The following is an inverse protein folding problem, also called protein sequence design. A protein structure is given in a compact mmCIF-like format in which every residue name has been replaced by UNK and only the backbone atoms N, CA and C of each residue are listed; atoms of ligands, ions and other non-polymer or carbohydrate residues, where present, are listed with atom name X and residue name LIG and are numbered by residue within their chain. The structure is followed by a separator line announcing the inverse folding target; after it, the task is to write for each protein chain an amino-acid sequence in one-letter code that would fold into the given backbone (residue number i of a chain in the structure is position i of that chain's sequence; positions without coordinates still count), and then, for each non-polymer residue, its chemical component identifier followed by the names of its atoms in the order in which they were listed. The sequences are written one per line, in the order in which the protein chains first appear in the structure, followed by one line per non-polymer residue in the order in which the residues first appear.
data_IF_182375128309
#
_entry.id   IF_182375128309
#
_cell.length_a   1.000
_cell.length_b   1.000
_cell.length_c   1.000
_cell.angle_alpha   90.00
_cell.angle_beta   90.00
_cell.angle_gamma   90.00
#
_symmetry.space_group_name_H-M   'P 1'
#
loop_
_entity.id
_entity.type
_entity.pdbx_description
1 polymer ?
#
# COMPACT_ATOMS: atom_id res chain seq x y z
N UNK A 1 -18.58 -3.66 -5.08
CA UNK A 1 -18.23 -4.90 -3.66
C UNK A 1 -18.42 -6.27 -3.85
N UNK A 2 -16.97 -7.26 -3.64
CA UNK A 2 -17.02 -8.83 -4.12
C UNK A 2 -18.73 -9.43 -3.31
N UNK A 3 -19.19 -10.31 -4.55
CA UNK A 3 -19.93 -11.34 -4.16
C UNK A 3 -19.38 -13.05 -3.74
N UNK A 4 -18.26 -12.67 -3.63
CA UNK A 4 -17.89 -13.52 -3.37
C UNK A 4 -17.71 -14.61 -1.94
N UNK A 5 -17.98 -15.16 -1.92
CA UNK A 5 -18.41 -16.65 -0.55
C UNK A 5 -17.40 -16.29 0.48
N UNK A 6 -16.13 -15.89 0.36
CA UNK A 6 -15.40 -15.75 1.93
C UNK A 6 -14.85 -14.43 2.24
N UNK A 7 -14.42 -14.39 3.37
CA UNK A 7 -14.50 -13.28 4.12
C UNK A 7 -14.27 -11.61 3.28
N UNK A 8 -14.12 -10.82 3.20
CA UNK A 8 -13.81 -9.52 2.85
C UNK A 8 -13.43 -9.08 4.33
N UNK A 9 -12.36 -8.50 4.35
CA UNK A 9 -12.29 -7.43 5.29
C UNK A 9 -11.95 -6.22 4.56
N UNK A 10 -12.56 -5.02 5.01
CA UNK A 10 -12.59 -3.68 4.88
C UNK A 10 -12.07 -3.00 5.92
N UNK A 11 -11.03 -2.86 6.84
CA UNK A 11 -10.79 -2.64 7.35
C UNK A 11 -9.78 -2.19 8.73
N UNK A 12 -9.16 -2.28 8.99
CA UNK A 12 -8.65 -1.59 10.44
C UNK A 12 -7.64 -0.27 10.45
N UNK A 13 -7.30 0.12 9.06
CA UNK A 13 -6.25 0.72 8.77
C UNK A 13 -6.81 2.20 7.60
N UNK A 14 -6.30 3.67 8.10
CA UNK A 14 -6.67 4.54 7.38
C UNK A 14 -6.12 4.44 6.26
N UNK A 15 -6.98 5.15 4.81
CA UNK A 15 -6.19 5.71 3.69
C UNK A 15 -6.34 3.39 2.68
N UNK A 16 -7.04 3.29 2.76
CA UNK A 16 -7.58 2.22 1.70
C UNK A 16 -9.06 2.73 1.00
N UNK A 17 -9.55 3.79 0.89
CA UNK A 17 -10.48 4.59 0.09
C UNK A 17 -9.80 6.04 -0.24
N UNK A 18 -10.28 6.14 -1.83
CA UNK A 18 -9.59 7.72 -1.99
C UNK A 18 -10.77 7.74 -3.48
N UNK A 19 -10.94 8.92 -3.87
CA UNK A 19 -12.07 9.85 -5.15
C UNK A 19 -9.99 9.60 -6.04
N UNK A 20 -10.31 9.18 -7.49
CA UNK A 20 -9.43 9.93 -8.43
C UNK A 20 -10.35 10.75 -9.31
N UNK A 21 -9.43 11.64 -10.21
CA UNK A 21 -10.10 12.67 -10.54
C UNK A 21 -11.39 12.83 -11.98
N UNK A 22 -11.91 11.82 -11.61
CA UNK A 22 -13.34 11.05 -12.76
C UNK A 22 -14.35 10.72 -11.35
N UNK A 23 -14.25 11.54 -10.16
CA UNK A 23 -15.20 11.09 -9.61
C UNK A 23 -15.40 9.22 -8.93
N UNK A 24 -14.47 8.50 -9.79
CA UNK A 24 -14.74 7.24 -9.00
C UNK A 24 -13.60 7.19 -7.78
N UNK A 25 -14.27 6.07 -7.06
CA UNK A 25 -13.91 5.30 -5.73
C UNK A 25 -12.94 4.60 -6.18
N UNK A 26 -12.32 3.85 -5.14
CA UNK A 26 -11.13 2.94 -5.66
C UNK A 26 -11.20 2.81 -3.79
N UNK A 27 -10.78 0.88 -3.69
CA UNK A 27 -10.91 0.83 -2.83
C UNK A 27 -10.01 -0.15 -2.49
N UNK A 28 -8.78 -0.25 -1.53
CA UNK A 28 -8.19 -1.58 -1.27
C UNK A 28 -9.20 -2.18 0.02
N UNK A 29 -9.33 -3.72 -0.48
CA UNK A 29 -9.42 -4.41 0.78
C UNK A 29 -8.10 -6.04 1.06
N UNK A 30 -8.59 -6.74 1.69
CA UNK A 30 -8.15 -7.75 2.13
C UNK A 30 -9.70 -8.97 1.97
N UNK A 31 -9.72 -10.10 1.33
CA UNK A 31 -9.90 -10.60 0.57
C UNK A 31 -9.41 -12.38 0.79
N UNK A 32 -10.16 -13.08 1.65
CA UNK A 32 -9.96 -14.95 1.54
C UNK A 32 -10.40 -15.57 0.98
N UNK A 33 -10.94 -15.12 -0.53
CA UNK A 33 -11.65 -16.59 -1.63
C UNK A 33 -10.31 -17.22 -1.76
N UNK A 34 -9.05 -17.21 -1.42
CA UNK A 34 -8.30 -17.92 -2.42
C UNK A 34 -7.49 -18.92 -0.82
N UNK A 35 -7.99 -18.30 0.23
CA UNK A 35 -7.86 -19.25 1.63
C UNK A 35 -7.08 -19.10 2.55
N UNK A 36 -6.51 -17.61 1.91
CA UNK A 36 -5.26 -17.18 2.43
C UNK A 36 -5.67 -14.96 2.64
N UNK A 37 -5.25 -14.09 3.18
CA UNK A 37 -5.64 -12.56 3.06
C UNK A 37 -4.36 -12.54 1.92
N UNK A 38 -5.32 -11.91 0.60
CA UNK A 38 -5.26 -11.42 0.02
C UNK A 38 -5.36 -9.81 -0.39
N UNK A 39 -4.96 -8.55 -1.40
CA UNK A 39 -5.21 -7.77 -1.81
C UNK A 39 -5.56 -7.81 -2.85
N UNK A 40 -6.90 -6.83 -2.72
CA UNK A 40 -7.71 -6.37 -3.83
C UNK A 40 -7.94 -5.23 -3.94
N UNK A 41 -8.53 -4.74 -5.29
CA UNK A 41 -8.61 -3.11 -5.30
C UNK A 41 -9.33 -3.14 -6.20
N UNK A 42 -10.70 -2.43 -6.19
CA UNK A 42 -11.50 -1.92 -6.56
C UNK A 42 -11.98 -0.66 -7.33
N UNK A 43 -12.56 -0.68 -8.70
CA UNK A 43 -13.03 0.74 -9.45
C UNK A 43 -14.40 1.06 -9.14
N UNK A 44 -15.05 2.02 -8.72
CA UNK A 44 -16.33 2.00 -8.66
C UNK A 44 -16.83 3.26 -9.31
N UNK A 45 -17.47 3.43 -10.49
CA UNK A 45 -17.26 4.64 -11.01
C UNK A 45 -18.73 5.75 -10.36
N UNK A 46 -19.37 6.30 -10.70
CA UNK A 46 -20.77 7.65 -10.25
C UNK A 46 -21.85 7.07 -10.42
N UNK A 47 -22.14 5.48 -11.53
CA UNK A 47 -23.01 5.28 -11.83
C UNK A 47 -23.20 3.86 -11.39
N UNK A 48 -22.22 3.27 -10.28
CA UNK A 48 -22.11 2.10 -9.53
C UNK A 48 -21.36 1.03 -10.43
N UNK A 49 -21.24 1.49 -11.55
CA UNK A 49 -20.29 0.33 -12.39
C UNK A 49 -18.86 0.26 -11.65
N UNK A 50 -18.12 -1.06 -12.69
CA UNK A 50 -17.28 -1.39 -11.71
C UNK A 50 -15.76 -1.88 -13.13
N UNK A 51 -15.47 -0.47 -13.41
CA UNK A 51 -14.37 -0.58 -14.50
C UNK A 51 -13.27 -1.57 -14.44
N UNK A 52 -12.60 -1.67 -13.24
CA UNK A 52 -11.76 -2.92 -13.15
C UNK A 52 -12.46 -4.39 -13.37
N UNK A 53 -13.73 -4.77 -13.80
CA UNK A 53 -14.35 -6.12 -13.01
C UNK A 53 -15.19 -5.73 -11.31
N UNK A 54 -16.24 -6.80 -11.41
CA UNK A 54 -16.66 -6.83 -10.22
C UNK A 54 -16.21 -7.82 -9.08
N UNK A 55 -15.12 -8.61 -9.34
CA UNK A 55 -13.94 -9.33 -8.79
C UNK A 55 -12.88 -8.47 -8.33
N UNK A 56 -12.82 -7.03 -8.93
CA UNK A 56 -11.66 -6.60 -8.38
C UNK A 56 -9.89 -6.75 -9.42
N UNK A 57 -9.02 -5.93 -8.99
CA UNK A 57 -7.73 -6.60 -9.42
C UNK A 57 -7.56 -7.09 -8.02
N UNK A 58 -6.81 -8.26 -8.20
CA UNK A 58 -5.85 -9.09 -7.57
C UNK A 58 -4.27 -8.32 -7.55
N UNK A 59 -3.72 -8.21 -6.67
CA UNK A 59 -2.62 -7.46 -6.49
C UNK A 59 -1.43 -8.57 -5.75
N UNK A 60 -1.70 -9.40 -4.88
CA UNK A 60 -1.07 -9.65 -4.03
C UNK A 60 -0.23 -11.35 -4.78
N UNK A 61 0.66 -11.78 -4.19
CA UNK A 61 1.50 -13.41 -4.22
C UNK A 61 0.14 -14.07 -3.79
N UNK A 62 0.03 -15.03 -4.61
CA UNK A 62 -0.75 -16.11 -3.68
C UNK A 62 0.65 -17.07 -2.87
N UNK A 63 0.11 -17.30 -1.83
CA UNK A 63 0.81 -18.17 -0.95
C UNK A 63 1.29 -17.58 0.02
N UNK A 64 1.51 -16.07 0.24
CA UNK A 64 2.08 -15.43 1.53
C UNK A 64 0.64 -14.85 1.68
N UNK A 65 0.62 -13.99 3.34
CA UNK A 65 -0.02 -13.72 4.37
C UNK A 65 0.42 -12.29 3.80
N UNK A 66 -0.67 -11.44 3.03
CA UNK A 66 -1.09 -10.08 2.82
C UNK A 66 -1.95 -9.36 4.09
N UNK A 67 -1.15 -8.26 4.41
CA UNK A 67 -2.33 -7.46 5.45
C UNK A 67 -2.09 -5.66 5.26
N UNK A 68 -2.48 -4.88 6.15
CA UNK A 68 -2.91 -3.49 5.71
C UNK A 68 -2.48 -3.08 4.30
N UNK A 69 -3.05 -3.21 3.55
CA UNK A 69 -3.22 -2.43 2.25
C UNK A 69 -3.38 -1.01 2.35
N UNK A 70 -3.41 -0.26 1.87
CA UNK A 70 -3.39 1.46 1.67
C UNK A 70 -2.98 2.08 0.23
N UNK A 71 -3.33 3.00 -0.01
CA UNK A 71 -3.46 3.79 -1.36
C UNK A 71 -3.59 4.86 -1.64
N UNK A 72 -3.31 5.74 -2.88
CA UNK A 72 -3.19 6.73 -3.02
C UNK A 72 -3.34 7.19 -4.56
N UNK A 73 -3.87 8.00 -4.91
CA UNK A 73 -4.53 8.30 -6.40
C UNK A 73 -3.61 9.29 -6.77
N UNK A 74 -2.96 9.39 -8.00
CA UNK A 74 -1.69 10.11 -8.63
C UNK A 74 -3.06 11.13 -9.48
N UNK A 75 -2.18 11.91 -10.13
CA UNK A 75 -2.66 13.47 -11.00
C UNK A 75 -3.06 12.62 -12.24
N UNK A 76 -2.82 11.68 -12.69
CA UNK A 76 -3.32 11.20 -14.04
C UNK A 76 -3.90 9.62 -13.93
N UNK A 77 -5.25 10.08 -12.89
CA UNK A 77 -5.97 8.89 -12.07
C UNK A 77 -5.19 7.46 -11.81
N UNK A 78 -3.88 7.61 -11.68
CA UNK A 78 -3.30 5.98 -11.91
C UNK A 78 -3.64 6.12 -9.89
N UNK A 79 -3.04 4.58 -9.74
CA UNK A 79 -3.16 4.48 -8.18
C UNK A 79 -2.45 3.72 -7.40
N UNK A 80 -1.56 3.97 -6.66
CA UNK A 80 0.07 3.20 -6.27
C UNK A 80 -1.25 2.60 -4.99
N UNK A 81 -0.94 1.32 -4.51
CA UNK A 81 -1.32 0.34 -3.39
C UNK A 81 0.21 -0.18 -2.92
N UNK A 82 0.25 0.21 -1.69
CA UNK A 82 1.10 -0.59 -0.33
C UNK A 82 0.81 -1.01 0.39
N UNK A 83 1.29 -2.62 0.29
CA UNK A 83 0.49 -3.34 1.40
C UNK A 83 1.74 -3.93 2.11
N UNK A 84 1.89 -4.87 3.16
CA UNK A 84 2.92 -5.92 3.84
C UNK A 84 2.51 -6.93 3.36
N UNK A 85 3.62 -8.25 3.18
CA UNK A 85 3.82 -9.44 3.34
C UNK A 85 4.66 -10.32 3.73
N UNK A 86 3.93 -11.01 5.01
CA UNK A 86 4.46 -12.02 5.82
C UNK A 86 5.35 -11.46 6.88
N UNK A 87 4.78 -10.01 7.24
CA UNK A 87 5.81 -9.06 7.95
C UNK A 87 7.14 -8.79 7.90
N UNK A 88 7.65 -8.99 6.85
CA UNK A 88 9.28 -9.63 6.40
C UNK A 88 8.73 -8.55 4.88
N UNK A 89 7.86 -8.41 4.54
CA UNK A 89 8.48 -7.30 3.17
C UNK A 89 7.06 -6.65 2.75
N UNK A 90 7.74 -5.08 2.61
CA UNK A 90 6.86 -4.35 2.10
C UNK A 90 6.71 -4.32 0.25
N UNK A 91 5.49 -4.55 -0.15
CA UNK A 91 5.17 -4.39 -1.18
C UNK A 91 4.69 -3.05 -2.00
N UNK A 92 4.76 -2.45 -2.85
CA UNK A 92 4.05 -1.05 -3.52
C UNK A 92 3.76 -1.72 -5.38
N UNK A 93 2.61 -1.58 -5.74
CA UNK A 93 2.10 -1.70 -7.14
C UNK A 93 1.54 0.02 -7.47
N UNK A 94 1.62 -0.13 -9.06
CA UNK A 94 0.97 0.99 -9.76
C UNK A 94 0.14 0.45 -10.65
N UNK A 95 -1.52 0.96 -10.45
CA UNK A 95 -2.24 0.58 -11.18
C UNK A 95 -2.45 2.03 -12.38
N UNK A 96 -2.48 1.56 -13.68
CA UNK A 96 -3.05 2.40 -14.25
C UNK A 96 -4.53 3.04 -14.41
N UNK A 97 -5.17 4.19 -14.50
CA UNK A 97 -6.03 4.29 -14.44
C UNK A 97 -7.09 3.28 -15.42
N UNK A 98 -6.69 2.69 -16.26
CA UNK A 98 -7.56 1.39 -17.19
C UNK A 98 -7.55 -0.01 -16.34
N UNK A 99 -6.71 0.03 -15.38
CA UNK A 99 -6.32 -1.24 -14.33
C UNK A 99 -5.08 -2.02 -14.33
N UNK A 100 -4.11 -1.82 -15.68
CA UNK A 100 -3.04 -2.06 -15.79
C UNK A 100 -2.15 -2.35 -14.86
N UNK A 101 -1.63 -3.04 -14.41
CA UNK A 101 -0.32 -3.10 -13.22
C UNK A 101 0.82 -2.74 -14.47
N UNK A 102 1.46 -1.81 -13.63
CA UNK A 102 3.10 -1.31 -13.88
C UNK A 102 3.97 -1.48 -13.94
N UNK A 103 4.31 -2.33 -12.79
CA UNK A 103 5.32 -2.52 -11.87
C UNK A 103 5.83 -4.02 -12.00
N UNK A 104 4.67 -4.47 -12.82
CA UNK A 104 5.23 -6.10 -13.03
C UNK A 104 4.59 -7.02 -11.99
N UNK A 105 4.59 -8.20 -12.30
CA UNK A 105 3.57 -9.29 -11.05
C UNK A 105 4.39 -9.18 -9.75
N UNK A 106 3.31 -8.85 -8.89
CA UNK A 106 3.78 -8.51 -8.02
C UNK A 106 4.37 -7.27 -7.33
N UNK A 107 4.25 -6.00 -7.88
CA UNK A 107 5.15 -4.87 -7.95
C UNK A 107 6.35 -4.80 -7.38
N UNK A 108 6.61 -3.86 -6.98
CA UNK A 108 7.90 -3.83 -6.39
C UNK A 108 8.24 -4.07 -4.85
N UNK A 109 8.77 -4.92 -3.95
CA UNK A 109 9.51 -5.44 -2.51
C UNK A 109 10.44 -4.59 -2.32
N UNK A 110 10.28 -4.67 -0.87
CA UNK A 110 11.51 -4.39 -0.08
C UNK A 110 11.86 -5.30 1.09
N UNK A 111 12.35 -6.10 1.47
CA UNK A 111 12.73 -6.85 2.08
C UNK A 111 14.02 -6.93 3.36
N UNK A 112 13.49 -7.21 4.56
CA UNK A 112 14.52 -6.84 5.27
C UNK A 112 14.88 -8.21 6.29
N UNK A 113 15.38 -8.68 6.62
CA UNK A 113 15.60 -10.07 7.33
C UNK A 113 16.14 -9.83 8.30
N UNK A 114 16.19 -8.53 9.28
CA UNK A 114 16.48 -8.14 10.39
C UNK A 114 15.36 -7.61 11.06
N UNK A 115 14.34 -7.81 10.66
CA UNK A 115 12.96 -7.19 11.54
C UNK A 115 11.91 -7.36 10.70
N UNK A 116 10.67 -6.94 11.17
CA UNK A 116 9.25 -6.83 10.70
C UNK A 116 9.27 -5.73 9.73
N UNK A 117 8.36 -5.47 8.65
CA UNK A 117 8.49 -4.46 7.74
C UNK A 117 6.94 -4.23 8.30
N UNK A 118 6.45 -2.83 8.64
CA UNK A 118 5.41 -2.52 9.01
C UNK A 118 4.79 -1.54 8.29
N UNK A 119 3.15 -1.76 8.06
CA UNK A 119 2.18 -0.39 7.84
C UNK A 119 2.98 0.58 6.76
N UNK A 120 3.06 0.08 5.87
CA UNK A 120 3.44 1.02 4.31
C UNK A 120 2.12 2.04 3.85
N UNK A 121 2.84 2.89 3.95
CA UNK A 121 2.05 4.18 3.23
C UNK A 121 2.32 4.89 1.66
N UNK A 122 2.00 4.74 0.59
CA UNK A 122 1.77 5.41 -0.27
C UNK A 122 1.57 6.69 -0.29
N UNK A 123 2.18 7.89 -0.58
CA UNK A 123 2.06 9.34 -1.45
C UNK A 123 2.00 9.90 -2.40
N UNK A 124 1.08 10.40 -2.47
CA UNK A 124 1.31 10.54 -3.98
C UNK A 124 2.29 12.57 -3.96
N UNK A 125 3.21 12.27 -4.62
CA UNK A 125 4.25 13.43 -4.67
C UNK A 125 4.87 13.92 -5.74
N UNK A 126 4.92 15.32 -6.03
CA UNK A 126 5.20 15.81 -7.43
C UNK A 126 4.20 15.59 -8.75
N UNK A 127 2.98 15.15 -8.24
CA UNK A 127 1.78 14.71 -9.68
C UNK A 127 1.96 13.15 -9.05
N UNK A 128 2.99 12.78 -10.01
CA UNK A 128 2.76 11.41 -10.28
C UNK A 128 4.37 10.31 -9.75
N UNK A 129 4.70 10.77 -8.76
CA UNK A 129 6.07 9.75 -7.91
C UNK A 129 5.10 9.85 -6.97
N UNK A 130 6.06 9.19 -6.63
CA UNK A 130 5.50 8.23 -5.13
C UNK A 130 6.44 8.32 -4.32
N UNK A 131 6.23 8.43 -2.90
CA UNK A 131 6.78 8.31 -1.72
C UNK A 131 6.13 7.08 -0.98
N UNK A 132 6.96 6.21 -0.67
CA UNK A 132 6.34 5.24 0.57
C UNK A 132 7.13 5.34 1.44
N UNK A 133 6.12 5.57 2.68
CA UNK A 133 6.77 5.71 4.01
C UNK A 133 6.31 3.79 4.33
N UNK A 134 7.33 3.31 5.30
CA UNK A 134 7.18 2.25 6.30
C UNK A 134 7.71 2.29 7.57
N UNK A 135 7.22 1.27 8.56
CA UNK A 135 7.95 0.79 9.66
C UNK A 135 9.20 -0.21 9.83
N UNK A 136 10.64 0.02 9.78
CA UNK A 136 10.80 -1.22 10.37
C UNK A 136 11.17 -1.40 11.73
N UNK A 137 10.50 -2.80 12.32
CA UNK A 137 11.01 -3.05 13.75
C UNK A 137 11.63 -3.94 14.05
N UNK A 138 12.95 -3.84 15.08
CA UNK A 138 13.97 -4.86 15.77
C UNK A 138 13.52 -5.15 16.79
N UNK A 139 14.02 -6.53 17.51
CA UNK A 139 14.18 -6.65 18.96
C UNK A 139 12.70 -6.96 19.60
N UNK A 140 12.85 -7.51 20.73
CA UNK A 140 11.19 -7.67 21.45
C UNK A 140 9.76 -7.82 20.96
N UNK A 141 9.11 -8.17 20.80
CA UNK A 141 7.82 -7.74 20.49
C UNK A 141 6.90 -6.85 21.79
N UNK A 142 7.40 -6.77 22.64
CA UNK A 142 6.71 -6.43 23.78
C UNK A 142 7.49 -4.91 23.87
N UNK A 143 8.83 -4.77 23.69
CA UNK A 143 10.06 -3.89 23.35
C UNK A 143 10.32 -3.53 22.18
N UNK A 144 9.64 -3.35 20.93
CA UNK A 144 10.69 -2.92 19.35
C UNK A 144 11.24 -1.82 19.48
N UNK A 145 12.74 -1.80 19.15
CA UNK A 145 13.26 -0.26 18.20
C UNK A 145 11.97 -0.21 16.78
N UNK A 146 11.67 0.98 17.01
CA UNK A 146 11.01 1.14 15.81
C UNK A 146 11.94 2.63 14.60
N UNK A 147 11.72 2.20 13.41
CA UNK A 147 12.23 3.38 12.88
C UNK A 147 11.53 3.61 11.75
N UNK A 148 11.34 4.96 10.73
CA UNK A 148 10.19 5.03 9.97
C UNK A 148 11.28 5.59 8.75
N UNK A 149 11.45 4.56 7.53
CA UNK A 149 11.82 5.31 6.66
C UNK A 149 10.75 5.47 5.18
N UNK A 150 11.74 6.06 4.62
CA UNK A 150 11.01 6.71 3.41
C UNK A 150 11.78 6.24 1.86
N UNK A 151 11.05 5.91 0.99
CA UNK A 151 11.78 6.06 -0.37
C UNK A 151 10.65 6.63 -1.76
N UNK A 152 11.55 7.22 -2.35
CA UNK A 152 10.64 8.06 -3.57
C UNK A 152 10.96 7.39 -4.93
N UNK A 153 9.93 6.90 -5.55
CA UNK A 153 9.82 6.58 -6.49
C UNK A 153 9.05 7.10 -7.76
N UNK A 154 9.72 7.19 -8.84
CA UNK A 154 8.83 7.50 -9.81
C UNK A 154 7.40 6.68 -10.95
N UNK A 155 7.03 7.12 -11.50
CA UNK A 155 6.11 6.57 -12.66
C UNK A 155 6.49 5.15 -13.04
N UNK A 156 7.69 5.12 -13.16
CA UNK A 156 8.30 3.26 -13.51
C UNK A 156 8.23 2.78 -12.87
N UNK A 157 8.43 3.22 -11.57
CA UNK A 157 9.38 2.59 -10.39
C UNK A 157 10.44 2.72 -9.82
N UNK A 158 11.20 3.46 -10.83
CA UNK A 158 12.49 3.80 -10.44
C UNK A 158 12.62 4.07 -9.47
N UNK A 159 13.36 4.00 -8.56
CA UNK A 159 13.71 4.98 -7.12
C UNK A 159 14.75 6.24 -7.25
N UNK A 160 14.22 7.11 -6.40
CA UNK A 160 15.11 8.15 -6.87
C UNK A 160 15.79 9.07 -5.95
N UNK A 161 16.03 7.91 -4.98
CA UNK A 161 16.79 8.26 -3.46
C UNK A 161 17.88 7.37 -3.81
N UNK A 162 19.29 7.32 -3.68
CA UNK A 162 20.51 6.28 -3.71
C UNK A 162 20.07 5.19 -2.34
N UNK A 163 19.22 5.12 -1.51
CA UNK A 163 18.83 4.67 -0.24
C UNK A 163 17.73 5.50 0.52
N UNK A 164 16.93 4.16 1.16
CA UNK A 164 15.79 5.06 1.48
C UNK A 164 16.52 5.51 3.10
N UNK A 165 15.55 6.67 2.89
CA UNK A 165 15.74 7.92 4.39
C UNK A 165 14.72 7.76 5.75
N UNK A 166 15.63 7.52 6.94
CA UNK A 166 15.57 7.30 8.08
C UNK A 166 15.23 8.76 8.61
N UNK A 167 13.92 8.62 8.62
CA UNK A 167 13.16 9.70 9.45
C UNK A 167 13.08 9.94 10.53
N UNK A 168 12.80 8.73 11.53
CA UNK A 168 12.05 8.63 12.63
C UNK A 168 13.17 7.79 13.70
N UNK A 169 14.06 7.62 14.66
CA UNK A 169 14.30 6.61 15.65
C UNK A 169 15.49 6.34 15.56
N UNK A 170 16.10 5.48 16.24
CA UNK A 170 15.05 4.33 16.84
C UNK A 170 13.82 4.87 17.70
N UNK A 171 12.79 4.74 18.27
CA UNK A 171 12.08 4.62 19.26
C UNK A 171 11.57 3.55 19.70
N UNK A 172 11.61 3.34 21.20
CA UNK A 172 11.33 2.16 21.85
C UNK A 172 9.72 2.05 22.37
N UNK A 173 9.94 1.05 22.17
CA UNK A 173 8.05 0.88 23.07
C UNK A 173 8.52 1.65 24.46
N UNK A 174 7.18 2.22 25.08
CA UNK A 174 5.81 2.64 24.42
C UNK A 174 5.81 3.54 23.38
N UNK A 175 6.69 4.23 23.69
CA UNK A 175 6.77 5.62 22.60
C UNK A 175 6.79 4.95 21.07
N UNK A 176 7.08 4.26 20.90
CA UNK A 176 7.15 3.76 19.28
C UNK A 176 5.79 3.94 18.11
N UNK A 177 6.36 4.25 17.32
CA UNK A 177 5.62 5.07 15.50
C UNK A 177 4.76 3.77 15.89
N UNK A 178 3.32 3.42 16.39
CA UNK A 178 1.99 2.85 16.10
C UNK A 178 1.18 2.79 15.15
N UNK A 179 1.00 4.40 15.05
CA UNK A 179 -0.22 4.81 14.21
C UNK A 179 0.45 6.14 13.64
N UNK A 180 0.88 6.16 12.27
CA UNK A 180 1.46 7.16 11.76
C UNK A 180 0.61 7.64 10.13
N UNK A 181 -0.07 9.01 10.30
CA UNK A 181 -0.63 9.52 8.65
C UNK A 181 0.47 10.36 8.23
N UNK A 182 0.53 10.26 6.88
CA UNK A 182 1.23 11.19 6.40
C UNK A 182 0.61 11.47 4.93
N UNK A 183 0.51 12.66 4.99
CA UNK A 183 -0.31 14.15 3.96
C UNK A 183 0.48 13.88 2.93
N UNK A 184 -0.02 13.85 1.67
CA UNK A 184 0.77 15.85 0.65
C UNK A 184 0.79 16.66 1.07
N UNK A 185 1.58 17.96 1.13
CA UNK A 185 1.49 19.02 1.09
C UNK A 185 0.49 19.67 -0.39
N UNK A 186 0.19 18.66 -1.52
CA UNK A 186 -0.06 18.94 -2.62
C UNK A 186 0.81 19.89 -3.61
N UNK A 187 2.39 20.28 -2.98
CA UNK A 187 2.79 20.89 -3.86
C UNK A 187 4.10 20.91 -4.49
N UNK A 188 4.11 18.97 -4.65
CA UNK A 188 5.33 18.41 -5.24
C UNK A 188 6.76 18.90 -4.42
#
# INVERSE_FOLDING_TARGET
VSDQPNSSWIAVHHMNLAVDGNDNAIISTLDTRTGIWQVYVYKIAPDGSMPWGTDGLALSVLGSENISPRLTVLSDNSVAVAWCQDYLTVRIQMISESGALQWGDGGIHIEDSTGDLLNPIPLTVDGTNVLLQWNHQTGPFWAPDSKLYLQKYDSSGIELWDSPVVVVGPVVFPTGNYFQESVGDGGG
#
